data_IF_307454887099
#
_entry.id   IF_307454887099
#
_cell.length_a   1.000
_cell.length_b   1.000
_cell.length_c   1.000
_cell.angle_alpha   90.00
_cell.angle_beta   90.00
_cell.angle_gamma   90.00
#
_symmetry.space_group_name_H-M   'P 1'
#
loop_
_entity.id
_entity.type
_entity.pdbx_description
1 polymer ?
#
# COMPACT_ATOMS: atom_id res chain seq x y z
N UNK A 1 0.72 34.63 16.47
CA UNK A 1 0.41 33.13 15.97
C UNK A 1 0.57 32.84 14.56
N UNK A 2 -0.54 33.46 13.67
CA UNK A 2 -0.15 33.33 12.26
C UNK A 2 1.70 33.43 11.71
N UNK A 3 2.22 34.31 12.20
CA UNK A 3 3.66 34.15 11.49
C UNK A 3 4.01 33.66 12.17
N UNK A 4 3.81 32.61 13.42
CA UNK A 4 4.91 31.41 13.76
C UNK A 4 4.41 29.73 12.79
N UNK A 5 3.02 29.73 12.51
CA UNK A 5 2.64 28.95 11.57
C UNK A 5 3.47 28.82 10.24
N UNK A 6 3.48 30.23 9.57
CA UNK A 6 3.79 30.10 8.21
C UNK A 6 5.64 29.69 8.42
N UNK A 7 6.50 30.42 9.66
CA UNK A 7 7.78 30.35 10.09
C UNK A 7 7.68 28.99 10.28
N UNK A 8 6.95 27.96 10.97
CA UNK A 8 7.03 26.58 11.13
C UNK A 8 7.00 25.56 10.36
N UNK A 9 6.19 25.71 9.52
CA UNK A 9 5.87 24.84 8.63
C UNK A 9 6.19 24.89 7.10
N UNK A 10 6.09 26.08 6.59
CA UNK A 10 6.28 26.84 5.35
C UNK A 10 8.23 27.82 5.66
N UNK A 11 8.64 27.59 6.49
CA UNK A 11 9.79 28.57 6.48
C UNK A 11 9.65 29.93 5.77
N UNK A 12 8.67 30.32 6.22
CA UNK A 12 8.41 31.86 5.60
C UNK A 12 7.84 32.87 6.05
N UNK A 13 7.66 34.21 6.24
CA UNK A 13 6.69 35.10 6.87
C UNK A 13 5.40 34.79 6.03
N UNK A 14 4.24 35.16 6.46
CA UNK A 14 2.41 35.08 5.53
C UNK A 14 3.15 36.42 4.87
N UNK A 15 1.69 37.03 4.11
CA UNK A 15 2.11 37.88 3.24
C UNK A 15 0.97 38.76 3.92
N UNK A 16 1.04 39.84 3.89
CA UNK A 16 -0.14 40.68 3.99
C UNK A 16 -1.69 40.16 3.83
N UNK A 17 -2.22 39.87 2.94
CA UNK A 17 -2.79 39.42 2.50
C UNK A 17 -3.52 38.10 3.31
N UNK A 18 -2.18 37.23 3.86
CA UNK A 18 -2.79 35.49 4.49
C UNK A 18 -2.82 36.31 6.28
N UNK A 19 -1.94 37.14 6.39
CA UNK A 19 -2.34 37.91 8.31
C UNK A 19 -3.96 37.81 8.65
N UNK A 20 -4.73 38.14 7.35
CA UNK A 20 -5.94 38.43 7.77
C UNK A 20 -6.37 37.18 8.34
N UNK A 21 -6.58 35.87 7.11
CA UNK A 21 -7.26 35.26 7.57
C UNK A 21 -6.78 33.85 8.85
N UNK A 22 -5.64 34.30 8.95
CA UNK A 22 -5.08 33.34 10.07
C UNK A 22 -5.48 33.67 11.40
N UNK A 23 -5.94 35.22 11.28
CA UNK A 23 -6.59 35.96 12.85
C UNK A 23 -7.77 35.09 12.86
N UNK A 24 -8.86 34.83 11.89
CA UNK A 24 -10.36 34.15 12.02
C UNK A 24 -9.98 32.56 12.32
N UNK A 25 -9.19 31.91 11.76
CA UNK A 25 -9.02 30.71 11.77
C UNK A 25 -8.85 29.78 13.43
N UNK A 26 -7.94 31.14 13.83
CA UNK A 26 -7.68 30.30 15.56
C UNK A 26 -9.11 30.60 16.92
N UNK A 27 -9.83 31.02 15.97
CA UNK A 27 -11.34 31.21 17.43
C UNK A 27 -12.20 30.73 16.95
N UNK A 28 -12.01 29.69 16.27
CA UNK A 28 -13.04 28.56 15.84
C UNK A 28 -12.54 27.01 15.72
N UNK A 29 -12.78 26.32 16.40
CA UNK A 29 -12.73 24.80 16.79
C UNK A 29 -12.48 24.09 15.57
N UNK A 30 -11.51 23.56 15.21
CA UNK A 30 -11.41 22.95 13.99
C UNK A 30 -10.77 23.48 12.50
N UNK A 31 -10.76 24.71 12.60
CA UNK A 31 -10.85 25.87 11.35
C UNK A 31 -9.07 25.30 11.61
N UNK A 32 -8.44 25.61 12.81
CA UNK A 32 -6.81 25.74 13.13
C UNK A 32 -6.20 24.25 11.98
N UNK A 33 -6.87 22.73 12.45
CA UNK A 33 -6.26 21.45 11.93
C UNK A 33 -6.64 21.61 9.98
N UNK A 34 -7.61 22.04 10.30
CA UNK A 34 -7.82 22.45 8.28
C UNK A 34 -6.76 23.36 8.12
N UNK A 35 -6.38 24.54 8.53
CA UNK A 35 -5.52 25.34 7.86
C UNK A 35 -3.91 24.65 7.73
N UNK A 36 -3.91 24.12 9.16
CA UNK A 36 -2.89 23.34 8.96
C UNK A 36 -2.36 21.95 8.05
N UNK A 37 -3.61 21.32 8.14
CA UNK A 37 -3.68 20.45 6.91
C UNK A 37 -3.45 21.22 5.57
N UNK A 38 -3.97 21.94 5.16
CA UNK A 38 -4.48 22.67 4.24
C UNK A 38 -2.58 23.28 3.45
N UNK A 39 -1.97 24.02 4.72
CA UNK A 39 -0.66 24.42 4.71
C UNK A 39 0.70 23.05 4.21
N UNK A 40 0.08 21.95 5.12
CA UNK A 40 1.04 20.55 4.71
C UNK A 40 0.40 19.76 3.32
N UNK A 41 -0.27 20.45 2.92
CA UNK A 41 -1.26 19.88 1.61
C UNK A 41 -0.67 20.29 0.53
N UNK A 42 -0.12 22.02 0.63
CA UNK A 42 0.35 23.06 -0.50
C UNK A 42 1.29 22.86 -0.93
N UNK A 43 1.40 23.30 -2.62
CA UNK A 43 2.70 23.07 -3.20
C UNK A 43 3.88 23.62 -3.03
N UNK A 44 3.31 24.91 -1.95
CA UNK A 44 4.24 25.80 -1.64
C UNK A 44 5.63 24.85 -0.27
N UNK A 45 4.66 24.08 0.51
CA UNK A 45 5.18 23.37 1.41
C UNK A 45 6.14 21.90 1.16
N UNK A 46 5.58 21.58 -0.08
CA UNK A 46 6.59 20.12 -1.21
C UNK A 46 7.88 20.78 -1.34
N UNK A 47 7.50 22.24 -1.84
CA UNK A 47 8.86 22.37 -2.73
C UNK A 47 9.74 23.42 -1.68
N UNK A 48 9.65 23.67 -0.89
CA UNK A 48 10.16 25.17 -0.04
C UNK A 48 10.50 24.06 1.60
N UNK A 49 9.75 23.55 2.23
CA UNK A 49 10.31 22.70 3.12
C UNK A 49 10.46 21.71 3.22
N UNK A 50 9.50 20.97 2.90
CA UNK A 50 9.43 18.95 2.65
C UNK A 50 10.89 18.67 2.34
N UNK A 51 11.58 19.23 1.58
CA UNK A 51 13.28 18.77 1.03
C UNK A 51 14.24 18.64 2.01
N UNK A 52 14.14 19.65 2.84
CA UNK A 52 14.58 20.13 3.78
C UNK A 52 14.70 19.03 5.33
N UNK A 53 13.44 18.87 5.82
CA UNK A 53 12.48 17.82 6.24
C UNK A 53 13.11 16.24 6.23
N UNK A 54 13.34 15.82 5.07
CA UNK A 54 13.40 14.69 4.48
C UNK A 54 15.14 14.28 4.76
N UNK A 55 15.57 15.29 3.97
CA UNK A 55 16.85 15.29 3.92
C UNK A 55 17.71 15.48 5.33
N UNK A 56 17.44 16.18 6.71
CA UNK A 56 17.73 15.97 7.95
C UNK A 56 17.70 14.57 8.84
N UNK A 57 16.09 14.41 8.41
CA UNK A 57 15.99 12.78 8.98
C UNK A 57 16.91 11.43 8.18
N UNK A 58 16.78 11.40 6.75
CA UNK A 58 17.99 10.84 5.74
C UNK A 58 19.80 11.01 5.44
N UNK A 59 20.14 11.65 6.59
CA UNK A 59 21.42 11.22 6.35
C UNK A 59 22.34 10.32 6.08
N UNK A 60 21.61 9.16 7.09
CA UNK A 60 22.86 7.76 6.51
C UNK A 60 21.53 7.24 5.05
N UNK A 61 20.84 7.86 4.86
CA UNK A 61 20.22 7.49 3.01
C UNK A 61 20.63 8.14 1.86
N UNK A 62 21.19 9.11 2.65
CA UNK A 62 21.21 10.16 1.69
C UNK A 62 21.96 10.17 -0.11
N UNK A 63 21.26 10.72 -1.08
CA UNK A 63 21.60 10.24 -2.40
C UNK A 63 21.31 8.32 -3.06
N UNK A 64 20.57 7.73 -1.76
CA UNK A 64 19.63 6.04 -1.82
C UNK A 64 18.26 6.73 -2.03
N UNK A 65 17.83 6.12 -3.16
CA UNK A 65 16.12 6.07 -3.29
C UNK A 65 15.79 4.61 -3.56
N UNK A 66 14.88 3.92 -2.24
CA UNK A 66 14.78 2.32 -2.78
C UNK A 66 13.24 2.38 -2.72
N UNK A 67 12.65 1.75 -3.60
CA UNK A 67 11.55 1.27 -3.93
C UNK A 67 11.48 -0.26 -3.46
N UNK A 68 10.46 -0.46 -1.97
CA UNK A 68 10.30 -1.04 -1.37
C UNK A 68 9.28 -2.07 -2.03
N UNK A 69 9.09 -3.52 -3.10
CA UNK A 69 8.09 -3.97 -3.41
C UNK A 69 7.59 -4.52 -2.62
N UNK A 70 6.23 -4.60 -1.96
CA UNK A 70 5.92 -5.19 -1.23
C UNK A 70 4.81 -6.51 -1.71
N UNK A 71 5.18 -7.26 -1.32
CA UNK A 71 4.55 -9.08 -1.92
C UNK A 71 3.80 -8.96 -0.64
N UNK A 72 2.38 -8.98 -1.21
CA UNK A 72 1.40 -9.61 0.07
C UNK A 72 1.97 -10.98 0.80
N UNK A 73 1.49 -11.20 1.72
CA UNK A 73 1.88 -11.84 3.24
C UNK A 73 3.13 -11.93 2.95
N UNK A 74 4.28 -11.73 2.66
CA UNK A 74 5.71 -11.99 2.81
C UNK A 74 6.17 -11.65 3.90
N UNK A 75 5.74 -11.29 4.94
CA UNK A 75 5.87 -10.16 6.27
C UNK A 75 6.38 -8.65 5.64
N UNK A 76 6.25 -8.64 4.55
CA UNK A 76 6.28 -6.63 4.41
C UNK A 76 5.62 -5.92 4.73
N UNK A 77 4.85 -5.95 5.25
CA UNK A 77 4.37 -4.86 6.50
C UNK A 77 5.75 -4.91 7.93
N UNK A 78 6.08 -5.77 8.07
CA UNK A 78 7.17 -5.83 9.04
C UNK A 78 8.24 -5.07 8.64
N UNK A 79 8.95 -5.56 7.59
CA UNK A 79 10.47 -5.21 6.93
C UNK A 79 9.99 -3.61 6.53
N UNK A 80 8.50 -3.43 6.08
CA UNK A 80 7.99 -1.82 5.63
C UNK A 80 8.55 -0.97 7.07
N UNK A 81 7.91 -1.43 8.12
CA UNK A 81 8.76 -0.94 9.33
C UNK A 81 9.55 -0.36 9.78
N UNK A 82 10.46 -1.41 10.16
CA UNK A 82 11.83 -1.39 10.09
C UNK A 82 12.83 -0.62 8.64
N UNK A 83 12.24 -0.14 7.72
CA UNK A 83 12.78 0.51 6.39
C UNK A 83 12.46 1.94 6.53
N UNK A 84 11.34 1.85 7.30
CA UNK A 84 10.64 3.46 7.97
C UNK A 84 11.28 4.26 8.68
N UNK A 85 11.74 3.04 9.34
CA UNK A 85 12.06 3.34 10.82
C UNK A 85 13.69 3.36 10.57
N UNK A 86 14.26 2.87 9.70
CA UNK A 86 15.76 3.19 9.40
C UNK A 86 15.81 3.92 8.53
N UNK A 87 15.26 4.72 7.55
CA UNK A 87 15.07 6.12 6.92
C UNK A 87 14.67 6.91 7.81
N UNK A 88 13.96 7.13 8.82
CA UNK A 88 13.45 8.17 9.77
C UNK A 88 12.19 8.81 9.12
N UNK A 89 11.88 8.73 7.82
CA UNK A 89 10.61 9.40 7.15
C UNK A 89 10.11 8.70 7.01
N UNK A 90 8.27 8.92 6.50
CA UNK A 90 7.60 8.09 6.43
C UNK A 90 7.79 7.72 4.47
N UNK A 91 7.80 6.70 4.30
CA UNK A 91 7.69 6.02 3.12
C UNK A 91 6.24 6.45 2.22
N UNK A 92 6.70 6.62 0.86
CA UNK A 92 5.43 7.51 -0.51
C UNK A 92 4.79 6.03 -0.51
N UNK A 93 3.67 5.94 -0.22
CA UNK A 93 2.72 4.60 -0.07
C UNK A 93 1.83 4.68 -2.06
N UNK A 94 2.05 3.41 -2.52
CA UNK A 94 1.43 3.09 -3.89
C UNK A 94 0.36 2.07 -3.72
N UNK A 95 -0.18 1.60 -2.28
CA UNK A 95 -1.27 0.37 -2.21
C UNK A 95 -2.43 1.37 -3.24
N UNK A 96 -2.90 0.46 -3.63
CA UNK A 96 -4.16 0.48 -5.16
C UNK A 96 -3.59 1.72 -5.98
N UNK A 97 -2.59 2.14 -6.47
CA UNK A 97 -2.58 3.28 -7.35
C UNK A 97 -2.29 2.37 -8.42
N UNK A 98 -2.84 2.71 -9.82
CA UNK A 98 -2.56 2.28 -11.13
C UNK A 98 -1.84 2.82 -12.04
N UNK A 99 -0.36 1.95 -12.45
CA UNK A 99 1.15 2.59 -12.62
C UNK A 99 0.74 3.00 -14.11
N UNK A 100 -0.94 3.13 -14.66
CA UNK A 100 -0.94 3.71 -16.03
C UNK A 100 -0.58 5.12 -16.00
N UNK A 101 0.03 5.61 -15.33
CA UNK A 101 0.41 7.40 -15.07
C UNK A 101 1.98 6.90 -14.53
N UNK A 102 3.44 7.37 -15.51
CA UNK A 102 4.47 7.07 -15.49
C UNK A 102 4.97 8.26 -14.75
N UNK A 103 3.63 9.73 -15.58
CA UNK A 103 3.86 11.16 -15.26
C UNK A 103 3.82 10.93 -13.51
N UNK A 104 2.74 10.54 -13.08
CA UNK A 104 2.56 10.73 -11.72
C UNK A 104 3.57 10.25 -10.69
N UNK A 105 4.31 9.51 -11.20
CA UNK A 105 5.49 8.88 -10.19
C UNK A 105 6.67 9.67 -10.50
N UNK A 106 7.01 10.11 -12.00
CA UNK A 106 8.15 11.39 -11.62
C UNK A 106 7.55 12.82 -11.39
N UNK A 107 6.31 13.26 -10.97
CA UNK A 107 6.48 14.36 -10.28
C UNK A 107 7.46 15.31 -9.02
N UNK A 108 7.83 16.20 -9.61
CA UNK A 108 8.67 16.68 -8.08
C UNK A 108 8.33 16.24 -7.19
N UNK A 109 6.96 15.94 -7.05
CA UNK A 109 6.90 15.86 -5.74
C UNK A 109 7.16 14.35 -4.79
N UNK A 110 7.66 13.13 -5.56
CA UNK A 110 7.91 11.93 -5.42
C UNK A 110 9.87 11.56 -5.60
N UNK A 111 10.18 12.52 -6.23
CA UNK A 111 11.82 12.52 -6.01
C UNK A 111 12.54 12.86 -4.95
N UNK A 112 11.74 13.48 -3.76
CA UNK A 112 12.62 13.75 -2.52
C UNK A 112 12.35 12.41 -1.60
N UNK A 113 11.08 11.38 -1.68
CA UNK A 113 11.36 10.79 -0.67
C UNK A 113 12.21 9.63 -1.33
N UNK A 114 12.90 9.16 0.20
CA UNK A 114 13.83 8.31 -0.29
C UNK A 114 13.60 6.48 -0.20
N UNK A 115 12.49 6.79 0.33
CA UNK A 115 11.30 5.05 0.72
C UNK A 115 9.99 5.22 -0.10
N UNK A 116 10.17 4.49 -1.42
CA UNK A 116 8.65 3.82 -1.86
C UNK A 116 8.60 2.30 -1.45
N UNK A 117 6.82 2.52 -1.23
CA UNK A 117 6.56 1.57 -1.24
C UNK A 117 4.90 0.68 -1.78
N UNK A 118 4.83 -0.34 -2.21
CA UNK A 118 3.72 -0.24 -2.80
C UNK A 118 3.19 -1.95 -3.55
N UNK A 119 2.58 -2.56 -3.52
CA UNK A 119 1.74 -3.41 -3.89
C UNK A 119 1.89 -3.53 -5.38
N UNK A 120 2.87 -3.31 -5.96
CA UNK A 120 3.23 -3.22 -8.05
C UNK A 120 3.52 -4.29 -8.56
N UNK A 121 3.25 -4.18 -9.93
CA UNK A 121 4.26 -5.41 -10.48
C UNK A 121 5.26 -4.94 -10.88
N UNK A 122 6.40 -5.70 -10.79
CA UNK A 122 8.38 -5.50 -11.08
C UNK A 122 8.41 -4.89 -12.06
N UNK A 123 7.58 -4.54 -13.32
CA UNK A 123 7.34 -4.31 -14.78
C UNK A 123 7.27 -2.61 -14.12
N UNK A 124 6.53 -2.25 -13.37
CA UNK A 124 6.23 -0.54 -12.69
C UNK A 124 7.27 -0.70 -11.96
N UNK A 125 8.78 -1.34 -11.51
CA UNK A 125 9.48 -1.09 -10.63
C UNK A 125 10.51 0.29 -11.55
N UNK A 126 10.39 1.74 -10.97
CA UNK A 126 11.13 2.60 -11.89
C UNK A 126 12.59 2.50 -11.71
N UNK A 127 12.99 2.57 -12.99
CA UNK A 127 14.63 2.25 -12.97
C UNK A 127 15.78 3.01 -12.29
N UNK A 128 15.06 4.45 -11.84
CA UNK A 128 16.14 5.06 -11.21
C UNK A 128 15.93 4.84 -9.70
N UNK A 129 15.45 3.93 -8.91
CA UNK A 129 15.03 3.58 -8.27
C UNK A 129 15.98 2.27 -7.39
N UNK A 130 16.12 1.73 -6.43
CA UNK A 130 17.45 0.51 -5.74
C UNK A 130 15.92 -0.64 -5.50
N UNK A 131 16.43 -1.27 -5.79
CA UNK A 131 14.89 -2.47 -5.79
C UNK A 131 15.22 -3.35 -4.59
N UNK A 132 14.22 -3.34 -3.31
CA UNK A 132 14.06 -4.21 -2.29
C UNK A 132 12.59 -4.83 -2.67
N UNK A 133 12.78 -6.31 -2.16
CA UNK A 133 11.57 -7.05 -1.87
C UNK A 133 11.49 -8.15 -0.80
N UNK A 134 10.48 -9.20 -0.68
CA UNK A 134 11.08 -9.83 -0.05
C UNK A 134 9.84 -11.45 -0.25
N UNK A 135 10.52 -12.36 -0.10
CA UNK A 135 9.95 -12.99 -0.59
C UNK A 135 9.25 -14.42 0.39
N UNK A 136 8.39 -15.09 0.57
CA UNK A 136 8.18 -16.12 0.93
C UNK A 136 7.56 -17.62 0.18
N UNK A 137 8.08 -18.71 1.11
CA UNK A 137 7.13 -20.40 0.52
C UNK A 137 5.55 -19.47 0.18
N UNK A 138 5.48 -20.56 -1.24
CA UNK A 138 4.32 -20.06 -2.03
C UNK A 138 3.38 -20.67 -1.28
N UNK A 139 2.94 -21.78 -0.95
CA UNK A 139 2.03 -22.69 -0.25
C UNK A 139 2.17 -22.13 0.97
N UNK A 140 3.24 -21.42 2.04
CA UNK A 140 2.81 -20.88 2.80
C UNK A 140 2.17 -19.26 2.84
N UNK A 141 2.79 -18.76 1.76
CA UNK A 141 1.65 -17.48 1.07
C UNK A 141 0.43 -17.75 0.77
N UNK A 142 0.32 -18.61 -0.04
CA UNK A 142 -1.20 -19.30 -0.08
C UNK A 142 -2.31 -19.33 0.50
N UNK A 143 -1.37 -19.81 1.99
CA UNK A 143 -2.71 -20.33 3.37
C UNK A 143 -2.73 -19.38 4.10
N UNK A 144 -1.42 -18.15 4.05
CA UNK A 144 -1.60 -16.76 4.78
C UNK A 144 -2.66 -16.00 4.07
N UNK A 145 -2.55 -16.33 3.36
CA UNK A 145 -3.68 -15.09 2.47
C UNK A 145 -5.03 -15.84 2.61
N UNK A 146 -5.22 -17.09 2.25
CA UNK A 146 -6.30 -17.95 2.49
C UNK A 146 -7.13 -17.62 3.75
N UNK A 147 -6.38 -17.18 5.20
CA UNK A 147 -7.06 -17.00 6.82
C UNK A 147 -7.44 -16.10 6.36
N UNK A 148 -6.32 -14.74 5.52
CA UNK A 148 -6.72 -13.36 5.66
C UNK A 148 -7.84 -13.21 5.31
N UNK A 149 -7.99 -13.84 4.19
CA UNK A 149 -9.38 -13.33 3.27
C UNK A 149 -10.39 -14.01 4.20
N UNK A 150 -10.60 -15.39 4.67
CA UNK A 150 -11.86 -15.89 5.64
C UNK A 150 -11.96 -15.03 7.09
N UNK A 151 -10.84 -14.30 7.27
CA UNK A 151 -10.89 -13.51 8.66
C UNK A 151 -11.71 -12.17 7.84
N UNK A 152 -11.10 -11.48 7.29
CA UNK A 152 -12.17 -9.90 6.91
C UNK A 152 -13.23 -10.93 6.49
N UNK A 153 -13.66 -11.56 6.09
CA UNK A 153 -15.25 -11.90 6.02
C UNK A 153 -16.35 -12.22 6.89
N UNK A 154 -15.35 -12.20 8.12
CA UNK A 154 -15.55 -12.54 9.15
C UNK A 154 -16.13 -11.07 10.06
N UNK A 155 -15.04 -10.27 9.61
CA UNK A 155 -15.06 -9.17 10.53
C UNK A 155 -15.91 -7.72 9.52
N UNK A 156 -16.12 -7.76 8.54
CA UNK A 156 -16.93 -6.78 7.65
C UNK A 156 -18.14 -6.60 8.27
N UNK A 157 -18.54 -7.82 8.74
CA UNK A 157 -19.95 -7.82 9.55
C UNK A 157 -20.55 -6.97 10.69
N UNK A 158 -19.38 -6.77 11.04
CA UNK A 158 -19.76 -5.95 12.36
C UNK A 158 -20.22 -4.48 12.88
N UNK A 159 -20.40 -3.78 11.50
CA UNK A 159 -20.66 -2.29 11.73
C UNK A 159 -21.90 -2.57 10.54
N UNK A 160 -23.19 -3.62 10.29
CA UNK A 160 -23.94 -3.91 9.91
C UNK A 160 -24.76 -3.31 10.43
N UNK A 161 -25.57 -2.17 10.87
CA UNK A 161 -26.97 -1.78 11.53
C UNK A 161 -28.31 -2.01 11.07
N UNK A 162 -28.31 -3.10 10.01
CA UNK A 162 -29.40 -3.64 9.16
C UNK A 162 -29.56 -5.11 9.20
N UNK A 163 -30.09 -5.59 10.25
CA UNK A 163 -30.00 -6.88 10.08
C UNK A 163 -30.05 -7.93 9.05
N UNK A 164 -31.03 -7.30 8.22
CA UNK A 164 -31.11 -8.02 7.05
C UNK A 164 -30.06 -8.26 5.27
N UNK A 165 -29.06 -7.46 6.00
CA UNK A 165 -27.89 -7.15 4.89
C UNK A 165 -27.12 -7.77 5.87
N UNK A 166 -27.14 -7.80 7.14
CA UNK A 166 -26.08 -8.56 7.98
C UNK A 166 -26.53 -10.01 7.95
N UNK A 167 -27.67 -10.75 7.92
CA UNK A 167 -27.78 -11.91 7.80
C UNK A 167 -27.37 -12.59 6.00
N UNK A 168 -27.50 -11.81 4.92
CA UNK A 168 -27.05 -12.11 3.78
C UNK A 168 -25.43 -12.20 3.39
N UNK A 169 -25.00 -11.02 4.06
CA UNK A 169 -23.55 -11.44 4.59
C UNK A 169 -23.14 -12.54 5.28
N UNK A 170 -23.65 -12.77 6.52
CA UNK A 170 -23.15 -13.54 6.62
C UNK A 170 -23.13 -14.77 6.20
N UNK A 171 -24.37 -15.35 5.77
CA UNK A 171 -24.37 -16.38 4.94
C UNK A 171 -23.40 -16.08 3.66
N UNK A 172 -22.91 -15.23 2.98
CA UNK A 172 -21.93 -15.03 1.97
C UNK A 172 -20.35 -15.33 2.36
N UNK A 173 -20.28 -14.92 3.86
CA UNK A 173 -19.34 -15.17 4.57
C UNK A 173 -19.28 -16.60 4.82
N UNK A 174 -20.31 -17.47 5.11
CA UNK A 174 -20.15 -18.83 5.59
C UNK A 174 -19.80 -19.68 4.85
N UNK A 175 -20.15 -19.30 3.13
CA UNK A 175 -20.28 -19.84 2.16
C UNK A 175 -19.13 -19.36 1.64
N UNK A 176 -18.21 -18.36 1.70
CA UNK A 176 -17.10 -18.66 1.55
C UNK A 176 -15.92 -18.99 2.17
N UNK A 177 -16.35 -19.13 3.65
CA UNK A 177 -15.87 -19.88 4.60
C UNK A 177 -15.82 -21.40 4.24
N UNK A 178 -16.98 -22.47 3.94
CA UNK A 178 -17.11 -23.42 3.43
C UNK A 178 -16.55 -23.80 2.36
N UNK A 179 -15.76 -23.29 1.62
CA UNK A 179 -14.98 -23.44 0.39
C UNK A 179 -14.08 -24.17 1.22
N UNK A 180 -13.31 -25.52 0.40
CA UNK A 180 -12.49 -26.23 1.01
C UNK A 180 -11.17 -25.69 0.41
N UNK A 181 -10.25 -25.63 0.93
CA UNK A 181 -9.07 -25.07 0.42
C UNK A 181 -8.07 -24.70 -0.76
N UNK A 182 -8.75 -26.26 -1.05
CA UNK A 182 -8.37 -27.18 -2.49
C UNK A 182 -9.49 -25.79 -3.69
N UNK A 183 -10.30 -25.93 -3.18
CA UNK A 183 -11.63 -24.87 -4.46
C UNK A 183 -10.91 -23.48 -4.26
N UNK A 184 -10.88 -22.85 -3.08
CA UNK A 184 -10.52 -21.55 -3.21
C UNK A 184 -9.51 -21.31 -3.82
N UNK A 185 -7.99 -22.48 -3.49
CA UNK A 185 -6.51 -22.37 -4.16
C UNK A 185 -7.05 -22.41 -6.09
N UNK A 186 -7.69 -23.35 -6.15
CA UNK A 186 -7.97 -23.41 -7.73
C UNK A 186 -8.83 -22.36 -8.51
N UNK A 187 -9.59 -21.74 -7.64
CA UNK A 187 -10.41 -20.46 -8.38
C UNK A 187 -8.99 -19.27 -8.24
N UNK A 188 -8.05 -19.30 -7.20
CA UNK A 188 -7.73 -18.07 -6.97
C UNK A 188 -6.12 -17.93 -7.11
N UNK A 189 -5.65 -19.31 -7.80
CA UNK A 189 -4.41 -19.32 -8.62
C UNK A 189 -4.00 -17.91 -9.92
N UNK A 190 -5.21 -18.13 -10.63
CA UNK A 190 -5.14 -17.18 -11.71
C UNK A 190 -5.11 -15.62 -11.76
N UNK A 191 -4.76 -14.63 -10.47
CA UNK A 191 -5.09 -13.59 -10.43
C UNK A 191 -4.29 -12.82 -9.46
N UNK A 192 -3.24 -13.40 -8.43
CA UNK A 192 -2.85 -12.76 -7.17
C UNK A 192 -1.55 -13.65 -6.52
N UNK A 193 -1.11 -14.64 -7.29
CA UNK A 193 0.63 -15.22 -6.53
C UNK A 193 1.03 -14.96 -7.53
N UNK A 194 1.32 -14.92 -8.74
CA UNK A 194 2.31 -14.56 -9.74
C UNK A 194 2.35 -14.01 -10.51
N UNK A 195 1.12 -12.84 -10.11
CA UNK A 195 0.89 -11.86 -11.27
C UNK A 195 1.37 -10.12 -10.54
N UNK A 196 2.45 -10.52 -10.47
CA UNK A 196 3.63 -9.36 -9.22
C UNK A 196 4.72 -9.32 -10.31
N UNK A 197 4.91 -10.72 -11.17
CA UNK A 197 6.57 -10.89 -11.34
C UNK A 197 6.15 -11.53 -12.94
N UNK A 198 5.02 -11.77 -13.45
CA UNK A 198 4.76 -11.74 -14.86
C UNK A 198 3.76 -9.94 -15.49
N UNK A 199 4.06 -9.71 -16.20
CA UNK A 199 4.39 -8.50 -17.41
C UNK A 199 3.05 -8.24 -17.05
N UNK A 200 2.15 -7.29 -17.14
CA UNK A 200 0.35 -7.09 -17.50
C UNK A 200 -0.07 -7.67 -18.93
N UNK A 201 1.08 -7.65 -19.75
CA UNK A 201 0.67 -7.84 -20.81
C UNK A 201 0.77 -9.44 -21.47
N UNK A 202 1.42 -10.17 -20.71
CA UNK A 202 1.78 -11.54 -20.69
C UNK A 202 0.96 -12.21 -19.79
N UNK A 203 0.46 -11.50 -18.97
CA UNK A 203 -0.74 -12.07 -17.91
C UNK A 203 -1.78 -12.75 -18.68
N UNK A 204 -2.37 -12.42 -19.67
CA UNK A 204 -3.43 -12.95 -20.44
C UNK A 204 -2.86 -14.27 -20.92
N UNK A 205 -1.78 -14.43 -21.80
CA UNK A 205 -1.00 -16.15 -21.74
C UNK A 205 -0.95 -16.96 -20.75
N UNK A 206 -0.97 -16.42 -19.61
CA UNK A 206 -0.99 -17.30 -18.14
C UNK A 206 -2.49 -17.90 -18.15
N UNK A 207 -3.21 -17.18 -18.78
CA UNK A 207 -4.81 -17.45 -18.97
C UNK A 207 -4.88 -19.13 -19.55
N UNK A 208 -4.04 -19.26 -19.75
CA UNK A 208 -3.94 -20.74 -21.00
C UNK A 208 -4.27 -22.03 -20.33
N UNK A 209 -5.13 -22.99 -21.32
CA UNK A 209 -5.43 -24.17 -20.49
C UNK A 209 -4.04 -24.94 -20.20
N UNK A 210 -2.85 -24.21 -20.17
CA UNK A 210 -1.53 -25.01 -19.84
C UNK A 210 -0.85 -24.82 -18.92
N UNK A 211 -1.38 -23.62 -18.22
CA UNK A 211 -0.69 -23.01 -16.78
C UNK A 211 -2.14 -23.95 -16.07
N UNK A 212 -3.44 -23.43 -16.27
CA UNK A 212 -4.06 -24.75 -15.47
C UNK A 212 -3.92 -26.15 -15.53
N UNK A 213 -3.19 -26.65 -16.79
CA UNK A 213 -3.05 -28.40 -16.70
C UNK A 213 -1.99 -28.35 -15.89
N UNK A 214 -0.84 -27.53 -15.78
CA UNK A 214 -0.08 -27.51 -14.73
C UNK A 214 -0.87 -27.08 -13.35
N UNK A 215 -1.72 -26.11 -13.00
CA UNK A 215 -1.87 -26.36 -11.50
C UNK A 215 -2.60 -27.51 -11.13
N UNK A 216 -3.79 -28.21 -11.88
CA UNK A 216 -4.28 -29.57 -12.28
C UNK A 216 -3.14 -30.62 -11.54
N UNK A 217 -2.01 -30.46 -12.17
CA UNK A 217 -1.07 -31.38 -12.26
C UNK A 217 -0.29 -31.66 -10.38
N UNK A 218 -0.55 -30.45 -10.10
CA UNK A 218 0.34 -30.12 -8.61
C UNK A 218 -1.09 -30.15 -7.87
N UNK A 219 -2.40 -30.45 -7.79
CA UNK A 219 -3.26 -29.48 -6.67
C UNK A 219 -3.48 -31.95 -6.69
N UNK A 220 -3.50 -32.54 -7.66
CA UNK A 220 -4.09 -34.09 -7.66
C UNK A 220 -2.59 -34.74 -7.39
N UNK A 221 -2.14 -35.21 -5.83
CA UNK A 221 -2.93 -35.98 -5.13
C UNK A 221 -2.27 -35.23 -3.07
N UNK A 222 -1.48 -34.25 -3.62
CA UNK A 222 -0.61 -33.96 -1.82
C UNK A 222 -1.23 -33.12 -1.22
N UNK A 223 -2.21 -32.73 -1.63
CA UNK A 223 -3.26 -31.80 -0.24
C UNK A 223 -3.54 -32.59 0.83
N UNK A 224 -4.55 -34.00 0.72
CA UNK A 224 -5.14 -34.71 1.61
C UNK A 224 -4.27 -34.90 3.01
N UNK A 225 -2.61 -35.32 2.75
CA UNK A 225 -1.65 -35.37 3.64
C UNK A 225 -1.25 -34.39 3.91
N UNK A 226 -1.75 -33.36 3.47
CA UNK A 226 -1.40 -31.75 4.78
C UNK A 226 -2.79 -30.89 5.62
N UNK A 227 -3.83 -31.74 5.46
CA UNK A 227 -5.12 -31.55 6.01
C UNK A 227 -5.05 -32.24 7.39
N UNK A 228 -4.29 -33.87 7.29
CA UNK A 228 -4.28 -34.50 7.92
C UNK A 228 -2.80 -34.49 9.16
N UNK A 229 -2.37 -33.38 9.09
CA UNK A 229 -0.72 -33.34 10.02
C UNK A 229 -1.04 -32.04 10.79
#
# INVERSE_FOLDING_TARGET
MADVLYRVILQRRPERSEQGLTAVDFHFPGQFESRVSDMLHSEEFKIMALPGLVAEATHNWTGKRVFFLHVPKTAGTSVRMALIKSVGTPAFEFYNRNPSMEQDLRSLENNFWPLWVGHQNISYFPHDLDGITVFRESRSRVLSTYRQRSRMALMENRHILDPERLEKKIIQARETLSKPFGTWFKASMGLSVLGYFIPPEEGTQYRSKEFRSYINKISEPKLETILNE
#
